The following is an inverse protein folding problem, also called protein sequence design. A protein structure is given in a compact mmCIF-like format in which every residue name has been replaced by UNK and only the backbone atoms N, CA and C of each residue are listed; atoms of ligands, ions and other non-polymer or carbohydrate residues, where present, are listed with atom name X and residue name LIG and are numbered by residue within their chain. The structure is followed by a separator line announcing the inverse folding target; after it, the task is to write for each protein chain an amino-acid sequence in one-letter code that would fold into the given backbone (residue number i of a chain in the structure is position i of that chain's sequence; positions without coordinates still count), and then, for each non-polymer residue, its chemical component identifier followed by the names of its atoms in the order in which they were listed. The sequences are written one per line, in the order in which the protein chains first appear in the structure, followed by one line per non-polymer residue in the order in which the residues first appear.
data_IF_699889425497
#
_entry.id   IF_699889425497
#
_cell.length_a   1.000
_cell.length_b   1.000
_cell.length_c   1.000
_cell.angle_alpha   90.00
_cell.angle_beta   90.00
_cell.angle_gamma   90.00
#
_symmetry.space_group_name_H-M   'P 1'
#
loop_
_entity.id
_entity.type
_entity.pdbx_description
1 polymer ?
#
# COMPACT_ATOMS: atom_id res chain seq x y z
N UNK A 1 3.17 7.41 36.61
CA UNK A 1 2.31 7.34 34.81
C UNK A 1 3.64 6.79 34.10
N UNK A 2 3.53 5.50 33.61
CA UNK A 2 4.44 5.03 33.31
C UNK A 2 4.18 5.50 31.81
N UNK A 3 5.17 6.36 31.19
CA UNK A 3 5.48 6.15 29.53
C UNK A 3 6.20 4.81 28.92
N UNK A 4 4.43 4.14 27.88
CA UNK A 4 4.99 3.29 27.35
C UNK A 4 6.11 3.74 25.98
N UNK A 5 7.51 3.28 26.29
CA UNK A 5 8.33 3.41 25.25
C UNK A 5 8.44 2.21 24.17
N UNK A 6 7.50 2.19 23.48
CA UNK A 6 7.73 1.04 22.47
C UNK A 6 8.74 1.45 21.37
N UNK A 7 9.69 0.40 21.03
CA UNK A 7 10.29 0.45 20.00
C UNK A 7 9.83 0.47 18.90
N UNK A 8 10.15 1.24 17.77
CA UNK A 8 9.73 1.04 16.20
C UNK A 8 10.54 -0.04 15.58
N UNK A 9 9.69 -1.04 15.53
CA UNK A 9 9.96 -2.44 15.07
C UNK A 9 9.93 -2.27 13.14
N UNK A 10 10.80 -3.26 12.54
CA UNK A 10 10.95 -3.02 11.29
C UNK A 10 9.62 -4.34 10.89
N UNK A 11 8.18 -3.89 10.23
CA UNK A 11 7.33 -4.56 9.87
C UNK A 11 7.81 -5.03 8.66
N UNK A 12 8.04 -4.60 7.61
CA UNK A 12 8.40 -5.27 5.80
C UNK A 12 9.97 -4.68 6.02
N UNK A 13 10.71 -5.62 4.91
CA UNK A 13 11.45 -4.65 4.89
C UNK A 13 12.11 -5.09 3.24
N UNK A 14 10.78 -3.80 2.56
CA UNK A 14 10.07 -4.02 1.43
C UNK A 14 11.51 -3.44 0.18
N UNK A 15 12.42 -3.55 0.79
CA UNK A 15 13.45 -2.94 -0.23
C UNK A 15 13.26 -2.10 -1.12
N UNK A 16 12.50 -0.95 -0.77
CA UNK A 16 11.64 -0.45 -1.92
C UNK A 16 12.67 0.95 -1.95
N UNK A 17 13.45 1.33 -3.80
CA UNK A 17 14.23 1.99 -3.16
C UNK A 17 13.20 3.51 -2.97
N UNK A 18 11.72 3.94 -3.25
CA UNK A 18 11.04 4.94 -3.01
C UNK A 18 9.59 4.40 -2.46
N UNK A 19 9.95 3.74 -1.18
CA UNK A 19 8.54 3.60 -0.56
C UNK A 19 7.37 4.73 0.01
N UNK A 20 6.48 4.85 -0.51
CA UNK A 20 5.82 6.20 0.01
C UNK A 20 4.07 5.82 -0.30
N UNK A 21 2.98 7.15 0.25
CA UNK A 21 1.39 6.83 0.23
C UNK A 21 0.94 5.62 1.23
N UNK A 22 1.68 5.61 1.93
CA UNK A 22 0.85 4.61 3.34
C UNK A 22 -0.37 5.02 3.57
N UNK A 23 -1.43 4.22 3.33
CA UNK A 23 -3.06 4.52 4.20
C UNK A 23 -3.17 3.05 5.15
N UNK A 24 -3.89 3.31 5.86
CA UNK A 24 -4.60 2.37 6.28
C UNK A 24 -5.86 2.32 6.30
N UNK A 25 -6.26 1.36 5.40
CA UNK A 25 -7.76 0.62 5.07
C UNK A 25 -8.53 0.13 6.22
N UNK A 26 -9.20 0.62 6.96
CA UNK A 26 -10.09 0.56 8.08
C UNK A 26 -11.24 0.01 7.86
N UNK A 27 -11.91 -0.79 6.86
CA UNK A 27 -12.91 -1.69 6.46
C UNK A 27 -11.77 -2.95 6.18
N UNK A 28 -10.78 -3.30 5.21
CA UNK A 28 -10.34 -4.24 5.03
C UNK A 28 -9.13 -4.73 5.41
N UNK A 29 -9.15 -3.56 6.77
CA UNK A 29 -7.70 -3.89 8.53
C UNK A 29 -6.40 -4.19 7.56
N UNK A 30 -6.12 -3.53 6.39
CA UNK A 30 -4.48 -3.27 5.88
C UNK A 30 -4.01 -2.72 5.56
N UNK A 31 -2.54 -2.14 5.35
CA UNK A 31 -1.76 -0.89 5.12
C UNK A 31 -1.50 -1.18 3.59
N UNK A 32 -1.68 -0.44 2.82
CA UNK A 32 -1.63 -0.13 1.73
C UNK A 32 -0.09 1.17 1.69
N UNK A 33 1.04 0.72 0.50
CA UNK A 33 1.85 1.94 0.25
C UNK A 33 2.30 1.91 -1.50
N UNK A 34 2.89 2.27 -2.20
CA UNK A 34 3.44 2.45 -3.14
C UNK A 34 5.07 2.03 -2.97
N UNK A 35 5.72 1.37 -4.18
CA UNK A 35 6.69 2.22 -4.44
C UNK A 35 7.24 2.99 -5.70
N UNK A 36 7.17 3.92 -5.60
CA UNK A 36 7.11 4.80 -6.90
C UNK A 36 8.10 4.49 -7.66
N UNK A 37 8.97 4.32 -7.54
CA UNK A 37 10.25 3.64 -8.99
C UNK A 37 10.30 2.72 -9.51
N UNK A 38 9.49 1.68 -8.71
CA UNK A 38 9.31 0.11 -9.28
C UNK A 38 7.78 0.27 -9.78
N UNK A 39 7.17 1.16 -9.28
CA UNK A 39 5.69 0.87 -10.29
C UNK A 39 5.07 -0.24 -9.57
N UNK A 40 5.17 -0.15 -8.57
CA UNK A 40 4.75 -1.46 -7.38
C UNK A 40 3.00 -0.91 -6.32
N UNK A 41 2.47 -1.34 -6.24
CA UNK A 41 1.05 -1.31 -5.19
C UNK A 41 1.60 -2.35 -3.92
N UNK A 42 1.82 -1.86 -2.64
CA UNK A 42 1.83 -3.26 -1.80
C UNK A 42 0.81 -3.31 -0.62
N UNK A 43 0.27 -4.60 -0.15
CA UNK A 43 -0.76 -4.55 0.82
C UNK A 43 0.27 -5.17 2.21
N UNK A 44 0.38 -4.98 3.53
CA UNK A 44 0.44 -5.62 4.42
C UNK A 44 -1.27 -5.81 5.22
N UNK A 45 -1.30 -7.22 5.74
CA UNK A 45 -2.46 -8.08 6.62
C UNK A 45 -1.95 -8.06 7.71
N UNK A 46 -1.82 -7.53 9.02
CA UNK A 46 -1.38 -7.35 9.92
C UNK A 46 -2.10 -8.88 10.94
N UNK A 47 -3.30 -9.84 10.16
CA UNK A 47 -3.84 -10.33 10.89
C UNK A 47 -3.36 -11.76 10.23
N UNK A 48 -2.54 -12.06 9.57
CA UNK A 48 -1.58 -13.27 8.80
C UNK A 48 -0.49 -13.26 8.46
N UNK A 49 -0.04 -11.50 9.09
CA UNK A 49 1.34 -11.21 8.64
C UNK A 49 1.75 -11.16 7.02
N UNK A 50 0.67 -11.17 6.12
CA UNK A 50 0.88 -11.33 4.89
C UNK A 50 1.09 -10.41 4.21
N UNK A 51 2.08 -9.94 2.84
CA UNK A 51 2.24 -8.61 2.65
C UNK A 51 2.30 -9.57 0.71
N UNK A 52 1.68 -8.92 -0.09
CA UNK A 52 1.11 -8.72 -1.16
C UNK A 52 1.59 -7.78 -2.03
N UNK A 53 2.33 -7.75 -3.22
CA UNK A 53 2.62 -6.75 -4.15
C UNK A 53 2.07 -7.55 -5.42
N UNK A 54 1.84 -5.95 -6.25
CA UNK A 54 0.88 -6.06 -7.69
C UNK A 54 2.00 -4.86 -8.44
N UNK A 55 1.88 -5.41 -9.47
CA UNK A 55 3.19 -5.09 -10.77
C UNK A 55 2.01 -3.79 -11.75
N UNK A 56 1.92 -2.53 -11.43
CA UNK A 56 1.07 -1.54 -12.20
C UNK A 56 1.73 -1.51 -13.33
N UNK A 57 3.11 -1.49 -13.66
CA UNK A 57 3.56 -1.29 -15.13
C UNK A 57 4.03 0.44 -15.44
N UNK A 58 3.81 1.04 -14.34
CA UNK A 58 4.03 2.60 -14.30
C UNK A 58 4.04 3.01 -12.94
N UNK A 59 5.36 4.49 -12.56
CA UNK A 59 5.38 4.60 -11.51
C UNK A 59 3.85 5.32 -10.83
N UNK A 60 3.50 4.67 -9.45
CA UNK A 60 2.34 5.40 -8.98
C UNK A 60 2.78 6.08 -7.73
N UNK A 61 2.43 7.29 -7.73
CA UNK A 61 2.90 8.33 -6.99
C UNK A 61 2.22 8.06 -5.33
N UNK A 62 0.76 7.87 -5.16
CA UNK A 62 -0.06 7.92 -3.80
C UNK A 62 -1.35 6.93 -4.31
N UNK A 63 -1.88 6.34 -3.47
CA UNK A 63 -3.21 6.01 -3.34
C UNK A 63 -4.08 6.24 -2.40
N UNK A 64 -5.28 5.66 -2.73
CA UNK A 64 -6.53 5.67 -2.45
C UNK A 64 -7.35 4.67 -2.21
N UNK A 65 -8.25 4.18 -1.40
CA UNK A 65 -9.49 3.85 -1.03
C UNK A 65 -10.69 4.20 -1.63
N UNK A 66 -11.41 3.43 -2.60
CA UNK A 66 -12.53 4.26 -3.51
C UNK A 66 -13.71 3.76 -2.48
N UNK A 67 -15.02 4.21 -2.76
CA UNK A 67 -16.24 4.14 -2.41
C UNK A 67 -16.75 3.29 -2.86
N UNK A 68 -16.78 3.41 -3.99
CA UNK A 68 -17.09 1.93 -5.06
C UNK A 68 -16.09 0.75 -5.26
N UNK A 69 -15.38 0.48 -3.73
CA UNK A 69 -14.68 -0.95 -3.93
C UNK A 69 -13.02 -0.23 -4.72
N UNK A 70 -11.98 -1.44 -4.61
CA UNK A 70 -10.95 -1.34 -4.79
C UNK A 70 -9.91 0.51 -4.27
N UNK A 71 -9.19 0.10 -5.07
CA UNK A 71 -7.91 1.72 -4.75
C UNK A 71 -8.39 2.60 -6.13
N UNK A 72 -7.82 3.38 -5.60
CA UNK A 72 -8.00 5.04 -6.83
C UNK A 72 -6.53 5.13 -6.85
N UNK A 73 -5.40 4.72 -7.83
CA UNK A 73 -4.08 5.18 -8.09
C UNK A 73 -3.61 6.51 -8.85
N UNK A 74 -3.00 7.79 -8.18
CA UNK A 74 -2.26 8.49 -9.00
C UNK A 74 -1.26 7.93 -9.67
N UNK A 75 -1.16 7.76 -11.12
CA UNK A 75 -0.16 6.79 -11.26
C UNK A 75 0.64 7.94 -12.71
N UNK A 76 1.85 7.52 -12.97
CA UNK A 76 2.05 8.72 -14.00
C UNK A 76 1.58 9.05 -15.46
N UNK A 77 0.48 8.12 -15.54
CA UNK A 77 -0.25 8.65 -17.04
C UNK A 77 -1.53 8.70 -17.03
N UNK A 78 -1.85 9.54 -15.56
CA UNK A 78 -3.47 9.57 -15.09
C UNK A 78 -4.02 8.87 -13.46
N UNK A 79 -5.16 8.58 -13.73
CA UNK A 79 -5.82 7.86 -12.76
C UNK A 79 -6.09 6.39 -13.16
N UNK A 80 -5.82 5.49 -12.19
CA UNK A 80 -6.66 4.52 -12.44
C UNK A 80 -7.32 4.16 -11.09
N UNK A 81 -8.35 2.98 -11.79
CA UNK A 81 -9.13 2.11 -10.53
C UNK A 81 -8.18 1.07 -10.65
N UNK A 82 -8.14 0.13 -9.53
CA UNK A 82 -7.41 -0.92 -9.28
C UNK A 82 -8.02 -1.88 -8.59
N UNK A 83 -8.56 -3.02 -8.69
CA UNK A 83 -9.22 -4.16 -8.10
C UNK A 83 -8.21 -4.86 -7.42
N UNK A 84 -7.81 -4.67 -6.14
CA UNK A 84 -6.44 -6.12 -5.84
C UNK A 84 -7.46 -7.59 -5.63
N UNK A 85 -8.30 -7.61 -6.04
CA UNK A 85 -8.61 -9.02 -5.65
C UNK A 85 -8.70 -9.58 -7.07
N UNK A 86 -8.89 -9.24 -8.56
CA UNK A 86 -8.73 -9.36 -9.58
C UNK A 86 -7.26 -9.19 -10.20
N UNK A 87 -6.64 -8.16 -9.40
CA UNK A 87 -5.49 -7.61 -10.29
C UNK A 87 -5.55 -6.72 -11.31
N UNK A 88 -6.54 -6.18 -11.89
CA UNK A 88 -7.55 -5.60 -12.54
C UNK A 88 -7.28 -3.60 -12.38
#
# INVERSE_FOLDING_TARGET
MSMILEEAKLLIDSKSPLGEGPIWDMERQVLWWTDILRGVVHCYNPADESNRTWEIGQMVGTLVTAQSGGLVLAAQNGFLHFDPETGE
#
